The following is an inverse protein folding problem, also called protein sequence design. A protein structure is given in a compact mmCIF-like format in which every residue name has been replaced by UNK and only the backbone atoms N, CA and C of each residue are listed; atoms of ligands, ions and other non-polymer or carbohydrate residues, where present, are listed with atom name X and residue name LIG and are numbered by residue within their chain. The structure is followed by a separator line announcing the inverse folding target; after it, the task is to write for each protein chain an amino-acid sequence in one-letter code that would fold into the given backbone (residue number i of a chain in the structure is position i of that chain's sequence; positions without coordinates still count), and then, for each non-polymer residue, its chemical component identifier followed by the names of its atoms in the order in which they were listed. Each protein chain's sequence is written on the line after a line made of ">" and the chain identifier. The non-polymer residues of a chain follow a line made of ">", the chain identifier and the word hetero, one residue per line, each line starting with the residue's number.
data_IF_267722050962
#
_entry.id   IF_267722050962
#
_cell.length_a   1.000
_cell.length_b   1.000
_cell.length_c   1.000
_cell.angle_alpha   90.00
_cell.angle_beta   90.00
_cell.angle_gamma   90.00
#
_symmetry.space_group_name_H-M   'P 1'
#
loop_
_entity.id
_entity.type
_entity.pdbx_description
1 polymer ?
#
# COMPACT_ATOMS: atom_id res chain seq x y z
N UNK A 1 -14.96 -0.28 -8.32
CA UNK A 1 -15.68 0.77 -7.68
C UNK A 1 -14.11 1.34 -7.13
N UNK A 2 -14.29 2.34 -6.89
CA UNK A 2 -13.08 3.33 -6.68
C UNK A 2 -12.72 3.22 -4.88
N UNK A 3 -11.73 3.28 -4.83
CA UNK A 3 -10.99 2.56 -2.87
C UNK A 3 -11.41 4.01 -2.12
N UNK A 4 -11.55 5.41 -3.19
CA UNK A 4 -11.86 6.72 -2.37
C UNK A 4 -13.05 6.51 -1.90
N UNK A 5 -13.98 5.86 -2.16
CA UNK A 5 -15.67 6.24 -1.99
C UNK A 5 -15.90 5.55 -0.81
N UNK A 6 -15.19 4.10 -0.67
CA UNK A 6 -15.72 3.15 0.39
C UNK A 6 -14.77 4.06 1.55
N UNK A 7 -13.46 4.55 1.27
CA UNK A 7 -13.00 4.99 2.81
C UNK A 7 -13.98 6.18 3.17
N UNK A 8 -14.30 6.98 2.24
CA UNK A 8 -15.42 7.67 2.72
C UNK A 8 -16.18 7.84 3.46
N UNK A 9 -16.98 6.43 2.83
CA UNK A 9 -18.01 5.40 3.55
C UNK A 9 -17.79 4.94 4.84
N UNK A 10 -16.35 4.39 5.23
CA UNK A 10 -15.97 3.76 6.53
C UNK A 10 -15.66 5.45 7.51
N UNK A 11 -15.29 6.28 7.42
CA UNK A 11 -15.25 7.91 7.85
C UNK A 11 -16.72 8.20 8.44
N UNK A 12 -17.38 8.33 7.34
CA UNK A 12 -19.21 8.50 7.57
C UNK A 12 -19.96 7.12 8.64
N UNK A 13 -19.35 6.15 8.46
CA UNK A 13 -20.21 4.86 8.98
C UNK A 13 -19.76 5.00 10.29
N UNK A 14 -18.19 4.92 10.64
CA UNK A 14 -17.79 4.09 11.59
C UNK A 14 -16.54 5.68 12.83
N UNK A 15 -17.54 6.46 12.99
CA UNK A 15 -16.87 7.79 13.25
C UNK A 15 -15.74 7.27 14.44
N UNK A 16 -16.30 6.71 15.12
CA UNK A 16 -15.50 6.03 16.66
C UNK A 16 -14.64 5.09 16.49
N UNK A 17 -13.92 5.10 15.14
CA UNK A 17 -12.98 4.33 14.96
C UNK A 17 -12.31 5.02 13.48
N UNK A 18 -11.92 6.25 13.54
CA UNK A 18 -11.54 7.25 12.26
C UNK A 18 -10.08 6.50 11.98
N UNK A 19 -10.04 6.60 10.22
CA UNK A 19 -8.70 5.99 9.22
C UNK A 19 -8.26 6.98 9.34
N UNK A 20 -8.44 8.42 9.41
CA UNK A 20 -7.83 9.36 9.32
C UNK A 20 -7.46 10.31 11.07
N UNK A 21 -6.82 10.72 10.98
CA UNK A 21 -5.92 11.75 12.55
C UNK A 21 -6.94 12.72 11.86
N UNK A 22 -6.92 13.02 13.75
CA UNK A 22 -7.80 14.59 13.71
C UNK A 22 -6.71 16.14 13.16
N UNK A 23 -5.41 15.90 13.33
CA UNK A 23 -4.64 16.83 13.04
C UNK A 23 -4.69 16.78 11.63
N UNK A 24 -5.07 18.21 10.93
CA UNK A 24 -5.32 18.08 9.61
C UNK A 24 -3.74 18.11 8.92
N UNK A 25 -3.05 18.49 9.23
CA UNK A 25 -1.81 17.87 8.31
C UNK A 25 -1.22 16.73 8.09
N UNK A 26 -1.74 15.80 9.35
CA UNK A 26 -1.33 14.05 9.52
C UNK A 26 -2.47 13.54 8.81
N UNK A 27 -3.84 14.56 8.66
CA UNK A 27 -4.62 13.76 7.71
C UNK A 27 -4.72 13.75 6.38
N UNK A 28 -3.82 15.31 5.82
CA UNK A 28 -3.56 15.44 4.49
C UNK A 28 -2.45 14.56 3.89
N UNK A 29 -1.23 14.03 4.86
CA UNK A 29 -0.37 13.46 4.82
C UNK A 29 -0.98 11.80 4.35
N UNK A 30 -1.58 11.33 5.36
CA UNK A 30 -2.33 9.86 5.02
C UNK A 30 -3.13 10.02 3.57
N UNK A 31 -3.74 10.89 3.35
CA UNK A 31 -4.53 11.09 2.15
C UNK A 31 -3.26 10.74 0.94
N UNK A 32 -2.75 11.97 1.16
CA UNK A 32 -1.85 11.78 0.12
C UNK A 32 -0.94 10.66 0.20
N UNK A 33 -0.34 9.53 1.18
CA UNK A 33 0.06 8.47 0.84
C UNK A 33 -0.82 7.39 0.53
N UNK A 34 -1.96 6.95 0.52
CA UNK A 34 -2.88 6.51 0.02
C UNK A 34 -3.21 6.91 -1.55
N UNK A 35 -3.13 8.10 -1.62
CA UNK A 35 -3.26 8.25 -3.38
C UNK A 35 -1.93 8.14 -4.22
N UNK A 36 -0.77 8.30 -3.44
CA UNK A 36 0.48 7.45 -4.72
C UNK A 36 0.31 6.18 -4.67
N UNK A 37 -0.36 5.27 -3.42
CA UNK A 37 -0.39 3.77 -4.02
C UNK A 37 -1.59 3.77 -4.61
N UNK A 38 -2.52 4.09 -4.70
CA UNK A 38 -3.93 4.01 -5.31
C UNK A 38 -3.93 4.49 -6.90
N UNK A 39 -3.40 5.77 -7.42
CA UNK A 39 -3.03 6.18 -8.51
C UNK A 39 -1.96 6.26 -9.44
N UNK A 40 -0.31 5.68 -8.58
CA UNK A 40 0.38 5.85 -8.97
C UNK A 40 1.13 4.78 -8.87
N UNK A 41 0.77 4.02 -8.27
CA UNK A 41 1.21 2.19 -7.90
C UNK A 41 0.70 1.31 -8.61
N UNK A 42 -0.59 0.83 -7.50
CA UNK A 42 -1.71 0.19 -8.17
C UNK A 42 -2.13 -0.32 -9.17
N UNK A 43 -2.54 1.13 -10.34
CA UNK A 43 -3.00 0.85 -11.45
C UNK A 43 -1.46 0.49 -12.69
N UNK A 44 -0.56 0.55 -12.07
CA UNK A 44 0.76 0.47 -13.06
C UNK A 44 1.26 -1.30 -13.52
N UNK A 45 0.64 -2.01 -11.93
CA UNK A 45 0.76 -3.72 -11.58
C UNK A 45 -0.52 -4.56 -11.82
N UNK A 46 -1.76 -3.58 -11.96
CA UNK A 46 -2.67 -4.57 -12.27
C UNK A 46 -2.54 -5.54 -13.67
N UNK A 47 -3.34 -6.84 -13.12
CA UNK A 47 -3.14 -8.25 -13.98
C UNK A 47 -3.48 -7.94 -15.11
N UNK A 48 -4.28 -6.89 -15.51
CA UNK A 48 -5.00 -6.97 -16.81
C UNK A 48 -4.20 -6.12 -17.47
N UNK A 49 -3.47 -5.12 -17.09
CA UNK A 49 -2.80 -4.32 -18.04
C UNK A 49 -0.84 -5.15 -18.27
N UNK A 50 -1.12 -5.71 -17.16
CA UNK A 50 0.87 -6.05 -17.19
C UNK A 50 0.44 -7.76 -18.59
N UNK A 51 -0.93 -8.22 -18.52
CA UNK A 51 -1.57 -9.41 -19.57
C UNK A 51 -1.30 -8.84 -20.91
N UNK A 52 -1.80 -7.56 -21.08
CA UNK A 52 -1.89 -6.67 -22.35
C UNK A 52 -0.56 -6.49 -22.79
N UNK A 53 0.39 -6.13 -21.33
CA UNK A 53 2.35 -5.43 -21.84
C UNK A 53 2.76 -6.78 -22.52
N UNK A 54 2.36 -8.00 -21.94
CA UNK A 54 3.17 -8.95 -21.96
C UNK A 54 3.13 -9.46 -23.22
N UNK A 55 1.49 -9.61 -23.59
CA UNK A 55 1.16 -9.78 -25.12
C UNK A 55 1.91 -9.43 -26.23
N UNK A 56 2.39 -7.65 -25.84
CA UNK A 56 3.03 -7.01 -26.71
C UNK A 56 4.14 -6.60 -26.68
N UNK A 57 5.08 -6.95 -25.80
CA UNK A 57 6.15 -6.62 -25.73
C UNK A 57 7.25 -8.09 -24.86
N UNK A 58 6.06 -8.74 -24.28
CA UNK A 58 6.71 -10.39 -24.12
C UNK A 58 6.49 -10.35 -22.17
N UNK A 59 7.33 -11.22 -21.08
CA UNK A 59 6.71 -10.99 -19.99
C UNK A 59 7.90 -10.33 -19.59
N UNK A 60 9.16 -10.39 -19.75
CA UNK A 60 10.43 -9.83 -18.96
C UNK A 60 9.93 -8.16 -19.18
N UNK A 61 9.62 -7.94 -20.24
CA UNK A 61 9.39 -6.42 -20.41
C UNK A 61 8.50 -5.62 -19.48
N UNK A 62 7.45 -6.93 -19.73
CA UNK A 62 6.42 -6.82 -18.75
C UNK A 62 6.53 -5.94 -17.03
N UNK A 63 7.09 -7.27 -16.53
CA UNK A 63 7.78 -7.55 -15.61
C UNK A 63 8.30 -6.10 -14.83
N UNK A 64 9.70 -5.74 -16.04
CA UNK A 64 10.46 -4.73 -16.05
C UNK A 64 9.85 -3.36 -15.80
N UNK A 65 8.49 -3.44 -16.68
CA UNK A 65 7.70 -2.06 -16.60
C UNK A 65 6.64 -1.77 -14.93
N UNK A 66 6.48 -2.91 -14.40
CA UNK A 66 5.59 -3.28 -13.41
C UNK A 66 6.87 -2.96 -12.25
N UNK A 67 8.30 -3.56 -12.17
CA UNK A 67 8.84 -3.30 -10.99
C UNK A 67 9.52 -1.89 -10.98
N UNK A 68 9.77 -1.18 -12.23
CA UNK A 68 10.01 0.36 -12.62
C UNK A 68 9.03 1.35 -11.42
N UNK A 69 7.93 0.77 -12.25
CA UNK A 69 6.93 2.25 -11.42
C UNK A 69 6.67 1.56 -10.25
N UNK A 70 6.90 0.20 -9.75
CA UNK A 70 6.55 0.11 -7.76
C UNK A 70 7.65 0.62 -7.13
N UNK A 71 9.23 0.36 -7.91
CA UNK A 71 9.94 1.38 -6.98
C UNK A 71 9.91 2.77 -7.19
N UNK A 72 9.66 3.23 -7.95
CA UNK A 72 9.50 4.79 -8.18
C UNK A 72 8.40 4.95 -6.76
N UNK A 73 7.17 4.69 -7.10
CA UNK A 73 6.24 4.85 -6.06
C UNK A 73 6.48 4.53 -4.23
N UNK A 74 7.47 3.65 -4.66
CA UNK A 74 8.10 3.12 -3.04
C UNK A 74 8.56 4.17 -2.59
N UNK A 75 9.75 4.55 -3.63
CA UNK A 75 10.49 5.88 -3.22
C UNK A 75 10.31 7.19 -2.95
N UNK A 76 9.05 7.34 -3.62
CA UNK A 76 8.49 8.23 -2.88
C UNK A 76 7.40 8.54 -1.79
N UNK A 77 7.07 7.31 -1.56
CA UNK A 77 6.21 7.12 -0.06
C UNK A 77 7.44 7.13 1.18
N UNK A 78 8.66 6.26 0.40
CA UNK A 78 9.51 6.54 1.47
C UNK A 78 10.49 8.03 1.63
N UNK A 79 10.16 8.73 1.25
CA UNK A 79 10.44 10.30 1.22
C UNK A 79 9.50 10.87 1.55
N UNK A 80 8.62 10.52 1.61
CA UNK A 80 6.90 11.79 1.88
C UNK A 80 6.69 10.80 3.53
N UNK A 81 7.74 9.90 4.24
CA UNK A 81 6.81 9.32 5.50
C UNK A 81 8.09 9.34 6.35
N UNK A 82 9.58 9.13 5.90
CA UNK A 82 10.46 9.18 6.88
C UNK A 82 10.86 10.14 8.12
N UNK A 83 9.82 11.39 7.68
CA UNK A 83 10.82 12.36 8.97
C UNK A 83 9.06 12.27 9.67
N UNK A 84 8.05 11.26 9.47
CA UNK A 84 7.01 11.48 9.79
C UNK A 84 6.74 10.17 10.76
N UNK A 85 6.94 9.16 10.25
CA UNK A 85 6.74 7.93 10.56
C UNK A 85 7.48 7.01 11.53
N UNK A 86 7.00 6.96 12.75
CA UNK A 86 6.84 6.30 14.51
C UNK A 86 6.48 4.82 14.36
N UNK A 87 5.75 4.59 15.32
CA UNK A 87 5.54 2.64 15.07
C UNK A 87 4.76 2.61 13.98
N UNK A 88 3.58 3.58 13.15
CA UNK A 88 3.36 3.43 12.23
C UNK A 88 3.44 4.45 11.41
N UNK A 89 3.16 4.75 10.30
CA UNK A 89 3.09 5.20 8.76
C UNK A 89 2.93 6.96 9.32
N UNK A 90 2.34 7.84 10.02
CA UNK A 90 2.12 8.97 10.39
C UNK A 90 1.88 8.81 12.34
N UNK A 91 2.52 7.87 12.72
CA UNK A 91 2.94 8.21 14.47
C UNK A 91 2.41 6.88 15.04
N UNK A 92 1.75 7.00 16.44
CA UNK A 92 1.75 5.78 17.10
C UNK A 92 0.51 4.48 16.63
N UNK A 93 -0.88 5.10 15.96
CA UNK A 93 -1.31 4.51 15.77
C UNK A 93 -1.65 4.49 14.18
N UNK A 94 -2.62 3.52 13.66
CA UNK A 94 -2.77 2.89 12.68
C UNK A 94 -3.69 3.94 12.09
N UNK A 95 -3.48 4.04 10.53
CA UNK A 95 -4.50 5.19 9.68
C UNK A 95 -4.36 4.64 8.56
N UNK A 96 -4.91 5.79 7.08
CA UNK A 96 -5.30 5.55 6.18
C UNK A 96 -4.00 5.02 5.77
N UNK A 97 -2.72 6.03 5.76
CA UNK A 97 -1.49 5.39 5.01
C UNK A 97 -1.25 3.67 5.36
N UNK A 98 -1.41 3.10 6.21
CA UNK A 98 -0.92 2.01 6.88
C UNK A 98 -1.72 0.98 6.00
N UNK A 99 -3.13 1.28 6.07
CA UNK A 99 -4.04 0.48 5.79
C UNK A 99 -3.78 0.34 3.80
N UNK A 100 -3.12 1.31 3.44
CA UNK A 100 -2.56 1.33 2.30
C UNK A 100 -1.78 0.57 1.93
N UNK A 101 -0.65 0.67 2.75
CA UNK A 101 1.43 0.33 2.60
C UNK A 101 1.12 -0.66 2.77
N UNK A 102 0.21 -1.80 3.42
CA UNK A 102 0.92 -3.22 4.21
C UNK A 102 0.61 -3.89 2.72
N UNK A 103 -0.50 -3.83 2.26
CA UNK A 103 -0.92 -4.82 1.18
C UNK A 103 0.07 -4.44 0.08
N UNK A 104 0.06 -3.18 -0.30
CA UNK A 104 1.21 -2.58 -1.58
C UNK A 104 2.52 -3.30 -1.28
N UNK A 105 3.27 -3.34 0.36
CA UNK A 105 4.67 -3.60 0.65
C UNK A 105 4.58 -5.54 0.29
N UNK A 106 3.52 -5.95 0.80
CA UNK A 106 3.63 -7.46 0.40
C UNK A 106 3.62 -7.69 -0.99
N UNK A 107 2.70 -7.19 -1.91
CA UNK A 107 2.79 -7.43 -3.28
C UNK A 107 3.85 -7.25 -3.99
N UNK A 108 4.88 -6.01 -3.71
CA UNK A 108 5.94 -5.41 -3.62
C UNK A 108 7.02 -6.76 -3.81
N UNK A 109 6.99 -7.37 -2.87
CA UNK A 109 7.90 -7.98 -2.27
C UNK A 109 7.32 -9.90 -3.11
N UNK A 110 6.32 -10.20 -2.45
CA UNK A 110 6.26 -11.28 -2.88
C UNK A 110 5.69 -11.85 -4.19
N UNK A 111 4.75 -10.75 -5.05
CA UNK A 111 4.85 -11.10 -6.42
C UNK A 111 6.01 -10.14 -7.20
N UNK A 112 6.59 -9.32 -6.81
CA UNK A 112 7.52 -8.55 -7.83
C UNK A 112 8.78 -8.85 -7.02
N UNK A 113 9.54 -9.17 -6.44
CA UNK A 113 10.33 -9.30 -5.97
C UNK A 113 11.61 -7.93 -5.71
N UNK A 114 10.21 -7.14 -5.40
CA UNK A 114 11.16 -5.42 -5.26
C UNK A 114 12.47 -5.58 -3.58
N UNK A 115 13.51 -5.55 -4.35
CA UNK A 115 14.06 -5.56 -3.22
C UNK A 115 14.08 -4.27 -1.65
N UNK A 116 13.55 -4.74 -0.79
CA UNK A 116 13.09 -3.48 0.29
C UNK A 116 14.32 -2.75 0.78
N UNK A 117 15.73 -3.19 0.88
CA UNK A 117 16.85 -2.63 1.38
C UNK A 117 16.67 -1.45 0.82
N UNK A 118 16.68 -0.88 -0.08
CA UNK A 118 16.18 0.57 -0.73
C UNK A 118 15.30 1.21 0.10
N UNK A 119 14.39 1.02 1.33
CA UNK A 119 13.52 1.76 1.61
C UNK A 119 13.59 1.06 3.14
N UNK A 120 14.07 1.77 3.70
CA UNK A 120 14.51 1.64 4.89
C UNK A 120 13.43 1.98 6.03
N UNK A 121 12.67 2.89 6.01
CA UNK A 121 11.33 3.36 6.25
C UNK A 121 9.99 2.34 6.24
N UNK A 122 9.88 1.96 4.68
CA UNK A 122 8.98 1.53 5.03
C UNK A 122 9.24 0.07 5.33
N UNK A 123 10.47 -1.01 5.19
CA UNK A 123 10.97 -2.08 5.62
C UNK A 123 10.73 -2.45 7.44
N UNK A 124 10.81 -1.14 7.85
CA UNK A 124 10.52 -1.00 9.39
C UNK A 124 8.75 -0.99 9.91
N UNK A 125 8.27 -0.61 8.47
CA UNK A 125 6.80 0.19 8.77
C UNK A 125 6.37 -1.43 8.62
N UNK A 126 6.57 -1.93 7.32
CA UNK A 126 6.10 -3.91 7.23
C UNK A 126 6.61 -4.60 8.36
N UNK A 127 7.48 -4.42 9.03
CA UNK A 127 7.95 -5.17 10.91
C UNK A 127 6.71 -5.15 11.33
N UNK A 128 6.13 -3.46 11.36
CA UNK A 128 5.32 -3.47 12.51
C UNK A 128 3.77 -3.78 12.14
N UNK A 129 3.38 -3.81 11.34
CA UNK A 129 2.27 -4.33 10.42
C UNK A 129 1.86 -5.62 10.29
N UNK A 130 3.04 -6.90 10.87
CA UNK A 130 3.17 -8.25 11.30
C UNK A 130 2.73 -8.49 12.45
N UNK A 131 2.71 -7.94 13.32
CA UNK A 131 2.03 -7.81 14.68
C UNK A 131 0.68 -7.55 14.71
N UNK A 132 0.09 -6.97 13.86
CA UNK A 132 -1.53 -6.61 13.59
C UNK A 132 -2.15 -7.67 13.32
N UNK A 133 -3.16 -7.84 14.14
CA UNK A 133 -3.95 -9.68 13.99
C UNK A 133 -4.91 -9.01 12.88
N UNK A 134 -5.59 -7.27 12.98
CA UNK A 134 -6.61 -7.56 11.51
C UNK A 134 -5.75 -7.46 10.57
N UNK A 135 -4.76 -7.48 10.17
CA UNK A 135 -3.67 -7.73 9.48
C UNK A 135 -3.69 -8.90 8.92
N UNK A 136 -3.11 -9.90 9.60
CA UNK A 136 -3.67 -10.80 9.37
C UNK A 136 -4.75 -11.15 8.99
N UNK A 137 -5.58 -11.65 9.29
CA UNK A 137 -7.10 -11.64 9.46
C UNK A 137 -7.30 -10.91 8.22
N UNK A 138 -7.04 -9.65 7.69
CA UNK A 138 -6.90 -9.41 6.17
C UNK A 138 -6.23 -10.19 5.27
N UNK A 139 -5.31 -11.03 5.46
CA UNK A 139 -4.46 -11.69 4.23
C UNK A 139 -4.84 -12.62 2.88
N UNK A 140 -4.84 -12.22 2.59
CA UNK A 140 -5.56 -12.83 1.15
C UNK A 140 -5.27 -14.63 1.52
N UNK A 141 -4.62 -15.06 2.37
CA UNK A 141 -4.55 -16.69 2.78
C UNK A 141 -5.69 -17.00 3.77
N UNK A 142 -6.37 -15.97 4.11
CA UNK A 142 -7.31 -15.87 5.26
C UNK A 142 -8.61 -16.22 4.86
N UNK A 143 -8.89 -15.40 3.86
CA UNK A 143 -10.26 -14.79 2.88
C UNK A 143 -10.59 -16.39 2.15
N UNK A 144 -12.21 -16.27 2.48
CA UNK A 144 -12.92 -17.36 2.03
C UNK A 144 -13.11 -18.18 0.86
N UNK A 145 -12.23 -17.69 0.13
CA UNK A 145 -12.41 -17.89 -1.30
C UNK A 145 -10.84 -18.18 -1.62
N UNK A 146 -10.10 -18.51 -0.71
CA UNK A 146 -8.70 -18.91 -0.33
C UNK A 146 -8.53 -20.12 -1.31
N UNK A 147 -7.81 -20.63 -2.06
CA UNK A 147 -7.28 -21.94 -2.88
C UNK A 147 -6.15 -22.50 -1.15
N UNK A 148 -7.01 -23.61 -0.79
CA UNK A 148 -6.30 -24.43 0.02
C UNK A 148 -5.76 -25.54 -0.29
#
# INVERSE_FOLDING_TARGET
>A
MEASSEQQYLEDKYPQRPLLPADPRLKALNLRAASIINSNIQPLHMLSLLKHLEEKVGPEESLSFAQLNIEKGLLALEMLLKDFASRYATGDEVYMADVFLAPQIVVSTSRFNINMSKFPTLSRLYESYKILLELEASSPERQPDAVH
#
